data_IF_518603574327
#
_entry.id   IF_518603574327
#
_cell.length_a   1.000
_cell.length_b   1.000
_cell.length_c   1.000
_cell.angle_alpha   90.00
_cell.angle_beta   90.00
_cell.angle_gamma   90.00
#
_symmetry.space_group_name_H-M   'P 1'
#
loop_
_entity.id
_entity.type
_entity.pdbx_description
1 polymer ?
#
# COMPACT_ATOMS: atom_id res chain seq x y z
N UNK A 1 1.86 -18.46 6.91
CA UNK A 1 2.08 -17.67 5.66
C UNK A 1 2.11 -15.97 6.29
N UNK A 2 2.61 -15.52 5.58
CA UNK A 2 2.81 -13.67 5.90
C UNK A 2 1.44 -13.51 4.54
N UNK A 3 0.86 -12.19 5.08
CA UNK A 3 -0.21 -11.50 4.15
C UNK A 3 0.57 -10.29 3.86
N UNK A 4 0.14 -10.27 2.74
CA UNK A 4 0.20 -8.76 2.13
C UNK A 4 -1.12 -7.80 2.56
N UNK A 5 -0.86 -6.48 2.97
CA UNK A 5 -1.46 -5.50 3.61
C UNK A 5 -1.74 -5.00 2.42
N UNK A 6 -1.34 -4.39 1.81
CA UNK A 6 -1.99 -3.74 0.34
C UNK A 6 -0.53 -3.71 -0.47
N UNK A 7 -0.76 -3.45 -2.08
CA UNK A 7 -0.11 -3.15 -2.99
C UNK A 7 0.07 -1.62 -3.69
N UNK A 8 0.45 -0.93 -3.37
CA UNK A 8 0.99 0.68 -4.06
C UNK A 8 1.44 0.51 -5.77
N UNK A 9 0.47 1.07 -6.75
CA UNK A 9 0.88 0.52 -8.30
C UNK A 9 0.92 2.04 -8.55
N UNK A 10 2.38 2.41 -9.84
CA UNK A 10 1.84 3.65 -10.29
C UNK A 10 0.69 4.15 -11.57
N UNK A 11 0.02 4.77 -11.20
CA UNK A 11 -0.98 5.40 -12.50
C UNK A 11 -0.65 6.86 -12.79
N UNK A 12 -1.34 6.75 -14.13
CA UNK A 12 -0.96 8.43 -14.82
C UNK A 12 -2.28 9.57 -14.32
N UNK A 13 -3.06 8.81 -13.99
CA UNK A 13 -4.33 9.59 -13.50
C UNK A 13 -4.71 9.01 -12.40
N UNK A 14 -5.50 9.29 -11.52
CA UNK A 14 -6.06 8.85 -10.05
C UNK A 14 -7.30 8.76 -10.61
N UNK A 15 -7.77 9.39 -11.15
CA UNK A 15 -10.12 9.59 -11.18
C UNK A 15 -9.90 8.74 -12.44
N UNK A 16 -9.46 8.30 -13.41
CA UNK A 16 -9.44 7.42 -14.67
C UNK A 16 -9.06 5.97 -14.22
N UNK A 17 -8.35 5.76 -13.37
CA UNK A 17 -7.77 4.79 -12.71
C UNK A 17 -8.85 3.83 -12.10
N UNK A 18 -9.43 4.89 -10.96
CA UNK A 18 -10.40 4.65 -9.96
C UNK A 18 -11.59 4.28 -11.11
N UNK A 19 -12.16 4.85 -12.02
CA UNK A 19 -13.13 4.12 -12.98
C UNK A 19 -13.20 3.43 -13.15
N UNK A 20 -11.82 2.63 -13.94
CA UNK A 20 -11.44 1.61 -14.57
C UNK A 20 -11.87 0.84 -13.50
N UNK A 21 -11.20 0.50 -12.08
CA UNK A 21 -11.46 -0.64 -11.55
C UNK A 21 -11.98 -0.71 -10.61
N UNK A 22 -13.29 0.35 -10.57
CA UNK A 22 -14.74 -0.01 -10.21
C UNK A 22 -15.43 -0.22 -11.57
N UNK A 23 -15.53 -0.09 -12.53
CA UNK A 23 -16.37 -0.71 -13.79
C UNK A 23 -15.83 -2.14 -13.74
N UNK A 24 -14.33 -2.63 -13.75
CA UNK A 24 -14.19 -4.30 -14.26
C UNK A 24 -13.53 -5.11 -12.97
N UNK A 25 -14.39 -4.50 -11.57
CA UNK A 25 -14.03 -4.93 -10.20
C UNK A 25 -15.03 -4.76 -9.48
N UNK A 26 -14.93 -5.38 -8.13
CA UNK A 26 -16.10 -5.50 -7.47
C UNK A 26 -14.79 -5.35 -6.25
N UNK A 27 -14.94 -3.55 -6.05
CA UNK A 27 -14.07 -2.49 -5.20
C UNK A 27 -14.57 -1.66 -4.32
N UNK A 28 -14.26 -1.21 -3.10
CA UNK A 28 -14.85 -0.12 -2.62
C UNK A 28 -13.66 0.84 -2.38
N UNK A 29 -13.77 2.31 -2.78
CA UNK A 29 -12.99 3.64 -2.51
C UNK A 29 -13.13 3.90 -1.15
N UNK A 30 -11.86 3.31 -0.48
CA UNK A 30 -11.53 3.91 0.87
C UNK A 30 -11.23 4.99 1.66
N UNK A 31 -10.55 5.23 0.26
CA UNK A 31 -9.59 7.08 0.73
C UNK A 31 -9.27 7.27 -0.96
N UNK A 32 -9.11 8.78 -1.36
CA UNK A 32 -8.71 9.59 -2.12
C UNK A 32 -8.54 10.96 -1.93
N UNK A 33 -7.20 11.60 -2.72
CA UNK A 33 -6.99 12.75 -2.94
C UNK A 33 -6.56 13.19 -4.37
N UNK A 34 -5.52 13.93 -4.57
CA UNK A 34 -5.47 14.41 -5.49
C UNK A 34 -3.90 13.56 -6.05
N UNK A 35 -3.14 13.40 -4.70
CA UNK A 35 -2.02 12.07 -5.09
C UNK A 35 -2.09 10.73 -5.58
N UNK A 36 -3.20 10.19 -4.44
CA UNK A 36 -3.15 8.92 -4.71
C UNK A 36 -4.39 8.47 -4.48
N UNK A 37 -4.83 6.95 -4.32
CA UNK A 37 -6.12 6.55 -3.50
C UNK A 37 -5.77 5.30 -3.27
N UNK A 38 -6.89 4.61 -2.62
CA UNK A 38 -7.11 3.21 -1.53
C UNK A 38 -8.42 2.71 -2.31
N UNK A 39 -7.96 1.80 -2.77
CA UNK A 39 -9.57 0.71 -3.14
C UNK A 39 -9.30 -0.58 -2.17
N UNK A 40 -10.10 -0.88 -1.39
CA UNK A 40 -10.59 -1.85 -1.23
C UNK A 40 -10.96 -2.99 -1.47
N UNK A 41 -10.58 -3.88 -1.67
CA UNK A 41 -11.15 -5.72 -2.36
C UNK A 41 -11.54 -6.44 -0.80
N UNK A 42 -11.86 -7.47 -1.18
CA UNK A 42 -12.23 -8.74 -0.11
C UNK A 42 -10.97 -9.03 1.24
N UNK A 43 -9.62 -9.30 0.72
CA UNK A 43 -8.79 -9.27 0.74
C UNK A 43 -7.38 -8.98 1.40
N UNK A 44 -7.57 -7.64 0.32
CA UNK A 44 -6.06 -6.56 0.21
C UNK A 44 -6.70 -5.32 -0.37
N UNK A 45 -5.97 -4.38 0.09
CA UNK A 45 -5.87 -2.96 -0.44
C UNK A 45 -5.21 -2.96 -1.41
N UNK A 46 -5.54 -1.73 -2.55
CA UNK A 46 -4.73 -1.54 -3.89
C UNK A 46 -4.98 -0.09 -3.65
N UNK A 47 -3.45 0.50 -3.60
CA UNK A 47 -3.43 2.32 -3.73
C UNK A 47 -2.89 2.28 -5.31
N UNK A 48 -3.31 3.01 -5.46
CA UNK A 48 -3.48 3.94 -6.87
C UNK A 48 -2.43 5.02 -6.72
N UNK A 49 -1.26 5.20 -6.85
CA UNK A 49 -0.69 6.66 -6.91
C UNK A 49 0.05 6.93 -7.83
N UNK A 50 0.17 8.15 -7.85
CA UNK A 50 0.74 9.54 -9.00
C UNK A 50 2.40 9.27 -8.99
N UNK A 51 3.38 8.90 -9.83
CA UNK A 51 4.80 9.23 -9.89
C UNK A 51 5.31 9.94 -9.02
N UNK A 52 6.70 10.03 -8.79
CA UNK A 52 7.33 11.09 -7.91
C UNK A 52 6.31 11.69 -6.75
N UNK A 53 5.46 11.16 -6.24
CA UNK A 53 4.43 11.86 -4.98
C UNK A 53 4.35 10.38 -4.05
N UNK A 54 4.06 9.27 -4.59
CA UNK A 54 4.11 8.07 -3.26
C UNK A 54 4.88 6.78 -4.10
N UNK A 55 6.03 6.11 -3.97
CA UNK A 55 6.66 5.44 -4.51
C UNK A 55 5.74 3.93 -4.37
N UNK A 56 5.88 3.36 -5.95
CA UNK A 56 4.95 1.76 -5.27
C UNK A 56 5.90 1.08 -4.90
N UNK A 57 4.71 0.02 -3.58
CA UNK A 57 5.74 -0.80 -2.97
C UNK A 57 4.93 -1.82 -2.92
N UNK A 58 4.66 -2.84 -1.95
CA UNK A 58 4.37 -3.88 -1.73
C UNK A 58 4.84 -3.77 0.08
N UNK A 59 3.34 -4.29 0.57
CA UNK A 59 3.38 -4.27 2.11
C UNK A 59 3.10 -5.87 2.69
N UNK A 60 3.63 -6.12 3.38
CA UNK A 60 3.55 -7.00 4.33
C UNK A 60 3.75 -7.09 5.87
N UNK A 61 2.55 -8.07 6.46
CA UNK A 61 1.83 -7.53 7.84
C UNK A 61 2.96 -8.65 8.11
N UNK A 62 4.01 -8.18 9.80
CA UNK A 62 4.68 -9.32 10.22
C UNK A 62 4.52 -8.70 11.86
N UNK A 63 4.77 -9.63 12.52
CA UNK A 63 4.94 -9.28 13.71
C UNK A 63 6.06 -8.78 14.75
N UNK A 64 7.16 -9.10 14.19
CA UNK A 64 8.37 -8.68 14.41
C UNK A 64 9.01 -7.73 13.07
N UNK A 65 8.27 -6.65 12.98
CA UNK A 65 8.49 -5.52 11.62
C UNK A 65 9.68 -5.04 12.33
N UNK A 66 10.14 -4.65 13.96
CA UNK A 66 10.96 -4.76 14.43
C UNK A 66 12.94 -4.83 13.95
N UNK A 67 12.65 -6.23 13.40
CA UNK A 67 13.71 -7.10 13.04
C UNK A 67 14.28 -6.49 11.63
N UNK A 68 13.82 -5.56 10.73
CA UNK A 68 14.00 -5.21 9.53
C UNK A 68 14.13 -3.58 9.81
N UNK A 69 14.14 -3.02 10.62
CA UNK A 69 15.23 -1.90 10.81
C UNK A 69 13.77 -0.84 12.32
N UNK A 70 13.98 0.26 11.61
CA UNK A 70 13.35 1.51 13.01
C UNK A 70 11.72 1.79 12.54
N UNK A 71 10.62 1.28 12.97
CA UNK A 71 9.65 1.78 12.31
C UNK A 71 9.44 3.08 12.83
N UNK A 72 8.72 3.33 11.68
CA UNK A 72 8.18 4.93 11.51
C UNK A 72 6.63 4.68 11.63
N UNK A 73 6.19 5.31 12.93
CA UNK A 73 5.01 5.60 12.94
C UNK A 73 4.12 6.42 11.97
N UNK A 74 2.64 5.78 11.33
CA UNK A 74 1.81 6.22 10.84
C UNK A 74 0.38 7.26 11.39
N UNK A 75 -0.09 8.23 10.68
CA UNK A 75 -1.57 9.10 11.41
C UNK A 75 -2.39 8.03 11.58
N UNK A 76 -2.59 6.94 10.72
CA UNK A 76 -3.54 6.19 10.89
C UNK A 76 -3.10 4.90 12.09
N UNK A 77 -2.50 4.83 13.34
CA UNK A 77 -2.00 4.28 14.18
C UNK A 77 -1.13 3.17 13.69
N UNK A 78 -0.76 2.68 12.28
CA UNK A 78 -0.08 2.04 12.03
C UNK A 78 1.49 1.92 12.13
N UNK A 79 2.64 0.90 12.18
CA UNK A 79 4.05 1.51 12.04
C UNK A 79 4.50 0.71 11.09
N UNK A 80 5.76 1.29 10.08
CA UNK A 80 6.56 0.76 9.20
C UNK A 80 7.97 1.04 9.25
N UNK A 81 8.65 -0.26 8.49
CA UNK A 81 9.41 0.15 7.58
C UNK A 81 9.60 -0.23 6.53
N UNK A 82 10.49 0.61 5.57
CA UNK A 82 10.75 0.24 3.90
C UNK A 82 12.13 -0.45 3.68
N UNK A 83 11.92 -1.49 3.43
CA UNK A 83 13.51 -2.44 2.34
C UNK A 83 13.42 -2.20 1.20
N UNK A 84 14.44 -2.95 1.01
CA UNK A 84 14.53 -2.89 -0.36
C UNK A 84 14.88 -4.16 -0.60
N UNK A 85 14.18 -5.00 -2.04
CA UNK A 85 14.26 -6.56 -2.28
C UNK A 85 15.30 -6.47 -2.86
N UNK A 86 16.50 -7.65 -3.73
CA UNK A 86 17.40 -7.83 -3.81
C UNK A 86 17.24 -7.13 -5.52
N UNK A 87 16.12 -6.90 -6.24
CA UNK A 87 16.20 -6.01 -7.46
C UNK A 87 15.45 -4.67 -7.31
N UNK A 88 15.91 -4.03 -5.91
CA UNK A 88 15.59 -2.94 -5.50
C UNK A 88 13.87 -2.27 -5.55
N UNK A 89 13.29 -3.56 -5.52
CA UNK A 89 11.42 -2.99 -5.16
C UNK A 89 11.80 -2.76 -3.61
N UNK A 90 10.46 -1.58 -3.69
CA UNK A 90 10.18 -0.88 -2.21
C UNK A 90 9.24 -2.46 -1.41
N UNK A 91 9.88 -2.27 -0.43
CA UNK A 91 8.73 -3.47 0.47
C UNK A 91 8.89 -2.65 1.47
N UNK A 92 7.38 -2.61 1.90
CA UNK A 92 7.08 -2.24 3.32
C UNK A 92 6.71 -3.14 4.40
N UNK A 93 7.42 -3.54 5.85
CA UNK A 93 6.62 -4.09 6.69
C UNK A 93 6.44 -3.51 7.47
N UNK A 94 4.64 -3.90 7.28
CA UNK A 94 4.05 -3.41 8.62
C UNK A 94 4.15 -3.94 9.58
N UNK A 95 3.86 -3.29 10.76
CA UNK A 95 3.94 -4.41 12.20
C UNK A 95 2.19 -4.69 12.22
N UNK A 96 2.10 -5.89 12.41
CA UNK A 96 0.63 -6.48 12.85
C UNK A 96 0.31 -5.84 13.91
N UNK A 97 -0.84 -5.16 14.47
CA UNK A 97 -1.44 -4.85 15.49
C UNK A 97 -1.71 -6.26 16.51
N UNK A 98 -1.08 -6.15 17.40
CA UNK A 98 -1.96 -7.12 18.21
C UNK A 98 -3.50 -7.59 18.31
#
# INVERSE_FOLDING_TARGET
MDKIHHIAIEVKNIQESIEWYKKNTNCKISYQDETWAMLSYKNISLALVLPNMHPPHIAFEKKNAEDYGNLKDHRDGTSSVYIKDPSNNSIEILKKSQ
#
